data_IF_290739398417
#
_entry.id   IF_290739398417
#
_cell.length_a   1.000
_cell.length_b   1.000
_cell.length_c   1.000
_cell.angle_alpha   90.00
_cell.angle_beta   90.00
_cell.angle_gamma   90.00
#
_symmetry.space_group_name_H-M   'P 1'
#
loop_
_entity.id
_entity.type
_entity.pdbx_description
1 polymer ?
#
# COMPACT_ATOMS: atom_id res chain seq x y z
N UNK A 1 -3.16 11.32 -12.66
CA UNK A 1 -2.46 12.83 -11.61
C UNK A 1 -2.60 13.39 -10.64
N UNK A 2 -3.92 13.66 -10.31
CA UNK A 2 -4.34 14.54 -9.03
C UNK A 2 -4.33 13.70 -8.22
N UNK A 3 -5.27 12.30 -8.21
CA UNK A 3 -5.36 11.09 -7.36
C UNK A 3 -3.90 10.77 -6.81
N UNK A 4 -2.80 10.57 -7.51
CA UNK A 4 -1.45 10.31 -7.19
C UNK A 4 -1.04 11.11 -6.15
N UNK A 5 -1.13 12.68 -6.56
CA UNK A 5 -0.77 13.84 -6.08
C UNK A 5 -1.41 13.65 -4.41
N UNK A 6 -2.84 13.69 -4.66
CA UNK A 6 -3.25 13.86 -3.26
C UNK A 6 -3.24 12.54 -2.14
N UNK A 7 -2.79 11.41 -2.67
CA UNK A 7 -2.48 10.25 -1.96
C UNK A 7 -1.39 10.57 -1.55
N UNK A 8 -0.38 11.11 -2.13
CA UNK A 8 1.21 11.13 -1.79
C UNK A 8 1.37 12.26 -0.74
N UNK A 9 -0.15 13.26 -0.91
CA UNK A 9 0.05 14.31 -0.03
C UNK A 9 -0.88 14.18 1.64
N UNK A 10 -1.36 13.01 1.40
CA UNK A 10 -1.70 12.51 2.48
C UNK A 10 -1.21 11.64 3.01
N UNK A 11 0.22 10.84 2.53
CA UNK A 11 0.92 10.00 3.08
C UNK A 11 2.10 11.32 3.69
N UNK A 12 2.79 12.40 3.44
CA UNK A 12 3.35 13.49 4.45
C UNK A 12 2.49 14.09 5.30
N UNK A 13 1.18 14.70 5.39
CA UNK A 13 0.59 14.80 6.25
C UNK A 13 0.91 14.05 7.35
N UNK A 14 0.11 12.72 7.25
CA UNK A 14 0.01 11.69 8.32
C UNK A 14 1.10 11.33 8.84
N UNK A 15 2.40 11.20 7.52
CA UNK A 15 3.77 11.07 8.59
C UNK A 15 4.44 12.46 9.79
N UNK A 16 4.36 13.35 8.99
CA UNK A 16 4.22 14.47 9.84
C UNK A 16 3.58 15.08 11.00
N UNK A 17 2.11 14.64 10.99
CA UNK A 17 1.39 15.52 11.78
C UNK A 17 1.02 14.34 13.24
N UNK A 18 0.16 13.04 12.06
CA UNK A 18 -0.22 11.97 12.91
C UNK A 18 0.22 10.75 13.15
N UNK A 19 1.72 10.79 12.98
CA UNK A 19 2.46 9.66 13.71
C UNK A 19 3.08 9.23 15.29
N UNK A 20 2.98 11.07 15.26
CA UNK A 20 3.64 10.76 16.90
C UNK A 20 2.47 10.40 18.00
N UNK A 21 2.89 9.39 19.04
CA UNK A 21 2.31 8.87 19.60
C UNK A 21 1.08 9.80 20.78
N UNK A 22 1.34 10.95 20.72
CA UNK A 22 0.21 11.70 21.56
C UNK A 22 -0.19 12.27 20.55
N UNK A 23 -0.10 12.06 19.00
CA UNK A 23 -1.48 12.56 17.94
C UNK A 23 -1.99 11.54 17.00
N UNK A 24 -1.95 10.41 17.46
CA UNK A 24 -1.72 9.25 16.45
C UNK A 24 -3.15 8.78 16.11
N UNK A 25 -3.65 8.72 15.15
CA UNK A 25 -4.90 8.80 14.76
C UNK A 25 -5.14 7.23 13.98
N UNK A 26 -5.37 6.31 14.36
CA UNK A 26 -5.61 5.22 13.75
C UNK A 26 -6.19 4.79 12.67
N UNK A 27 -7.57 5.31 12.46
CA UNK A 27 -8.20 5.74 11.64
C UNK A 27 -8.24 6.38 10.49
N UNK A 28 -7.47 7.26 10.12
CA UNK A 28 -7.30 8.14 9.19
C UNK A 28 -5.82 7.48 8.57
N UNK A 29 -4.84 6.43 9.24
CA UNK A 29 -4.08 5.55 8.79
C UNK A 29 -4.89 4.46 8.24
N UNK A 30 -5.50 3.76 8.24
CA UNK A 30 -6.89 2.69 8.04
C UNK A 30 -6.88 3.34 6.80
N UNK A 31 -7.64 4.22 6.68
CA UNK A 31 -8.46 4.72 5.70
C UNK A 31 -7.27 4.96 4.77
N UNK A 32 -6.12 5.26 4.88
CA UNK A 32 -5.09 5.78 3.70
C UNK A 32 -4.56 4.32 3.07
N UNK A 33 -4.73 3.12 3.77
CA UNK A 33 -4.27 2.17 3.21
C UNK A 33 -4.89 1.84 2.62
N UNK A 34 -6.86 1.59 3.14
CA UNK A 34 -7.71 1.43 2.24
C UNK A 34 -7.53 2.06 1.16
N UNK A 35 -7.36 3.56 0.98
CA UNK A 35 -7.56 4.24 -0.38
C UNK A 35 -6.67 4.00 -1.07
N UNK A 36 -5.15 3.83 -0.61
CA UNK A 36 -4.07 3.25 -1.54
C UNK A 36 -4.15 1.92 -2.18
N UNK A 37 -4.46 1.26 -1.65
CA UNK A 37 -5.02 -0.22 -2.01
C UNK A 37 -5.97 0.16 -3.11
N UNK A 38 -7.04 0.64 -2.95
CA UNK A 38 -8.15 0.98 -3.87
C UNK A 38 -8.16 1.37 -4.98
N UNK A 39 -7.17 2.03 -4.67
CA UNK A 39 -6.91 3.30 -6.11
C UNK A 39 -5.60 2.46 -6.82
N UNK A 40 -5.14 1.56 -6.47
CA UNK A 40 -3.79 0.81 -7.12
C UNK A 40 -4.53 -0.50 -7.99
N UNK A 41 -5.57 -1.16 -6.99
CA UNK A 41 -6.08 -2.04 -7.28
C UNK A 41 -7.55 -1.96 -8.45
N UNK A 42 -7.77 -0.66 -8.62
CA UNK A 42 -8.88 -0.43 -9.62
C UNK A 42 -8.47 -0.91 -11.45
N UNK A 43 -9.42 -1.15 -12.00
CA UNK A 43 -9.90 -1.61 -13.38
C UNK A 43 -8.82 -0.48 -14.58
N UNK A 44 -8.95 0.37 -14.17
CA UNK A 44 -8.57 1.65 -15.11
C UNK A 44 -6.51 1.41 -15.37
N UNK A 45 -6.20 0.79 -13.85
CA UNK A 45 -4.80 0.75 -13.78
C UNK A 45 -4.66 -0.79 -14.01
N UNK A 46 -4.63 -1.77 -14.33
CA UNK A 46 -4.71 -2.96 -14.53
C UNK A 46 -4.29 -2.50 -16.32
N UNK A 47 -3.40 -2.49 -16.78
CA UNK A 47 -3.05 -2.53 -18.21
C UNK A 47 -2.76 -3.32 -18.60
N UNK A 48 -2.61 -5.05 -17.99
CA UNK A 48 -2.50 -5.92 -18.47
C UNK A 48 -4.12 -6.24 -19.67
N UNK A 49 -5.23 -5.58 -19.00
CA UNK A 49 -7.13 -5.90 -19.62
C UNK A 49 -6.44 -5.19 -20.92
N UNK A 50 -5.73 -4.13 -21.10
CA UNK A 50 -5.74 -3.26 -22.10
C UNK A 50 -5.45 -3.86 -23.40
N UNK A 51 -5.51 -3.19 -24.59
CA UNK A 51 -4.79 -3.49 -26.05
C UNK A 51 -3.06 -2.79 -25.73
N UNK A 52 -2.47 -3.70 -26.42
CA UNK A 52 -0.93 -3.34 -26.42
C UNK A 52 -0.76 -1.92 -27.29
N UNK A 53 -1.43 -1.31 -27.69
CA UNK A 53 -1.26 -0.12 -28.19
C UNK A 53 -2.05 1.01 -27.45
N UNK A 54 -3.08 0.56 -26.43
CA UNK A 54 -3.30 1.34 -25.62
C UNK A 54 -2.20 1.45 -24.41
N UNK A 55 -2.24 0.48 -23.52
CA UNK A 55 -0.97 0.30 -22.75
C UNK A 55 0.10 1.20 -23.00
N UNK A 56 0.87 1.04 -24.19
CA UNK A 56 2.04 1.39 -24.62
C UNK A 56 1.87 3.17 -24.37
N UNK A 57 0.48 3.56 -24.88
CA UNK A 57 0.25 4.73 -24.80
C UNK A 57 0.13 5.32 -23.59
N UNK A 58 -0.32 4.93 -23.00
CA UNK A 58 -0.74 4.96 -21.46
C UNK A 58 0.66 5.10 -20.71
N UNK A 59 1.58 4.29 -21.02
CA UNK A 59 2.90 4.45 -19.80
C UNK A 59 3.54 5.24 -20.69
N UNK A 60 4.22 5.52 -22.00
CA UNK A 60 4.29 6.62 -22.46
C UNK A 60 4.07 7.85 -22.22
N UNK A 61 2.76 8.42 -21.84
CA UNK A 61 2.82 9.71 -21.28
C UNK A 61 2.46 9.49 -19.49
N UNK A 62 2.02 8.62 -18.45
CA UNK A 62 1.89 8.71 -17.27
C UNK A 62 2.56 8.06 -16.75
N UNK A 63 3.42 6.47 -17.84
CA UNK A 63 4.20 5.82 -16.27
C UNK A 63 3.25 4.50 -15.94
N UNK A 64 4.09 3.78 -15.14
CA UNK A 64 3.04 2.82 -14.29
C UNK A 64 2.58 3.59 -13.16
N UNK A 65 1.33 4.24 -12.43
CA UNK A 65 1.53 4.32 -11.18
C UNK A 65 1.29 3.61 -10.26
N UNK A 66 1.28 2.32 -10.33
CA UNK A 66 1.39 1.14 -9.36
C UNK A 66 2.45 1.18 -8.67
N UNK A 67 3.19 1.43 -9.62
CA UNK A 67 5.07 0.56 -8.74
C UNK A 67 5.34 2.28 -7.54
N UNK A 68 4.70 3.35 -8.25
CA UNK A 68 4.84 4.70 -7.35
C UNK A 68 3.86 4.43 -5.60
N UNK A 69 2.60 4.28 -5.98
CA UNK A 69 1.91 3.61 -4.53
C UNK A 69 2.43 2.56 -4.04
N UNK A 70 2.90 1.62 -4.66
CA UNK A 70 3.62 0.18 -3.89
C UNK A 70 4.40 0.99 -3.16
N UNK A 71 5.14 1.40 -3.84
CA UNK A 71 6.79 1.83 -2.94
C UNK A 71 6.17 3.29 -1.58
N UNK A 72 5.28 3.79 -2.01
CA UNK A 72 4.99 4.79 -1.13
C UNK A 72 3.84 3.63 0.10
N UNK A 73 3.31 2.83 -0.54
CA UNK A 73 2.21 1.85 0.43
C UNK A 73 3.16 1.31 1.33
N UNK A 74 4.67 0.80 1.51
CA UNK A 74 5.88 0.08 1.91
C UNK A 74 6.27 1.40 2.95
N UNK A 75 6.48 2.47 2.61
CA UNK A 75 7.40 3.01 3.24
C UNK A 75 6.63 3.77 4.67
N UNK A 76 5.37 3.80 4.28
CA UNK A 76 3.80 3.91 4.93
C UNK A 76 3.80 2.88 6.33
N UNK A 77 3.67 1.50 5.43
CA UNK A 77 3.77 0.67 6.05
C UNK A 77 5.25 0.64 7.46
N UNK A 78 5.87 0.48 6.79
CA UNK A 78 7.32 0.87 7.79
C UNK A 78 7.34 1.91 8.70
N UNK A 79 6.45 2.87 8.14
CA UNK A 79 6.56 4.08 9.38
C UNK A 79 6.03 4.10 10.71
N UNK A 80 4.99 3.28 10.53
CA UNK A 80 3.94 2.91 11.49
C UNK A 80 4.96 2.20 12.97
N UNK A 81 6.01 1.43 12.39
CA UNK A 81 7.01 1.27 13.56
C UNK A 81 6.10 -0.25 14.26
N UNK A 82 6.12 -0.04 15.68
CA UNK A 82 5.27 -0.91 16.89
C UNK A 82 3.77 -0.93 16.37
N UNK A 83 3.19 -0.07 15.73
CA UNK A 83 1.82 0.15 15.48
C UNK A 83 1.21 -0.69 13.93
N UNK A 84 2.14 -1.53 13.37
CA UNK A 84 1.57 -2.35 12.55
C UNK A 84 1.07 -3.77 13.13
N UNK A 85 0.99 -3.15 14.09
CA UNK A 85 0.20 -5.13 15.17
C UNK A 85 -1.47 -4.25 14.76
N UNK A 86 -1.87 -3.17 15.03
CA UNK A 86 -3.10 -3.02 15.01
C UNK A 86 -3.91 -3.04 13.53
N UNK A 87 -3.35 -2.81 12.84
CA UNK A 87 -3.46 -2.65 11.46
C UNK A 87 -3.40 -4.31 10.63
N UNK A 88 -2.61 -5.30 11.35
CA UNK A 88 -2.74 -6.11 10.53
C UNK A 88 -3.77 -7.32 10.08
N UNK A 89 -4.44 -7.64 11.40
CA UNK A 89 -5.69 -8.23 11.21
C UNK A 89 -6.83 -7.51 9.70
N UNK A 90 -6.45 -6.36 9.80
CA UNK A 90 -7.43 -5.56 8.47
C UNK A 90 -7.02 -5.24 7.15
N UNK A 91 -5.83 -5.52 7.02
CA UNK A 91 -4.69 -5.05 5.96
C UNK A 91 -4.38 -6.21 5.17
N UNK A 92 -4.32 -7.63 6.31
CA UNK A 92 -4.22 -8.87 5.31
C UNK A 92 -4.51 -8.94 4.01
N UNK A 93 -5.75 -8.71 4.02
CA UNK A 93 -6.53 -8.96 2.75
C UNK A 93 -6.44 -7.88 1.84
N UNK A 94 -6.31 -6.27 1.85
CA UNK A 94 -5.96 -5.25 0.95
C UNK A 94 -4.69 -5.62 0.31
N UNK A 95 -3.68 -6.04 1.21
CA UNK A 95 -2.36 -6.25 0.66
C UNK A 95 -2.36 -7.33 -0.21
N UNK A 96 -3.02 -8.23 0.04
CA UNK A 96 -3.23 -9.72 -0.66
C UNK A 96 -3.36 -9.58 -2.17
N UNK A 97 -4.84 -8.55 -2.07
CA UNK A 97 -5.01 -7.94 -3.88
C UNK A 97 -4.10 -6.80 -3.90
N UNK A 98 -3.17 -6.77 -3.42
CA UNK A 98 -2.24 -5.66 -4.19
C UNK A 98 -1.21 -6.58 -4.60
N UNK A 99 -1.37 -7.34 -4.26
CA UNK A 99 0.52 -8.56 -4.41
C UNK A 99 -0.11 -9.28 -5.74
N UNK A 100 -1.63 -9.44 -6.00
CA UNK A 100 -2.41 -10.55 -7.04
C UNK A 100 -2.54 -9.38 -8.71
N UNK A 101 -1.95 -8.03 -8.51
CA UNK A 101 -1.49 -7.15 -9.35
C UNK A 101 -0.46 -7.32 -10.12
N UNK A 102 -0.40 -8.00 -11.39
CA UNK A 102 0.61 -8.68 -12.35
C UNK A 102 2.17 -7.83 -12.97
N UNK A 103 2.13 -6.64 -11.66
CA UNK A 103 2.90 -5.91 -12.12
C UNK A 103 4.61 -6.13 -11.36
N UNK A 104 6.00 -5.94 -12.04
CA UNK A 104 6.99 -6.30 -11.10
C UNK A 104 7.42 -6.05 -9.96
N UNK A 105 7.37 -3.98 -10.28
CA UNK A 105 8.03 -3.67 -8.96
C UNK A 105 7.05 -3.22 -8.00
N UNK A 106 5.77 -3.75 -8.24
CA UNK A 106 4.94 -3.89 -6.84
C UNK A 106 5.05 -4.53 -5.92
N UNK A 107 5.35 -5.90 -7.11
CA UNK A 107 5.62 -7.01 -6.16
C UNK A 107 7.06 -7.08 -5.08
N UNK A 108 8.01 -6.44 -5.69
CA UNK A 108 9.24 -6.12 -4.63
C UNK A 108 8.41 -5.28 -3.60
N UNK A 109 7.99 -4.08 -3.63
CA UNK A 109 7.24 -3.34 -2.50
C UNK A 109 6.22 -4.41 -1.88
N UNK A 110 5.89 -5.17 -1.88
CA UNK A 110 4.27 -5.74 -0.86
C UNK A 110 4.75 -7.10 -0.48
N UNK A 111 6.19 -8.11 -1.07
CA UNK A 111 6.45 -8.90 -0.77
C UNK A 111 6.97 -8.60 0.58
N UNK A 112 7.90 -7.49 1.05
CA UNK A 112 8.24 -7.63 2.36
C UNK A 112 7.25 -7.10 3.00
N UNK A 113 6.22 -6.50 2.86
CA UNK A 113 4.93 -6.58 3.99
C UNK A 113 4.74 -7.29 4.40
N UNK A 114 4.03 -8.06 3.50
CA UNK A 114 3.63 -9.37 3.89
C UNK A 114 4.65 -10.30 4.91
N UNK A 115 5.66 -10.35 4.73
CA UNK A 115 7.16 -11.07 5.27
C UNK A 115 6.75 -9.86 6.73
N UNK A 116 7.10 -9.00 7.07
CA UNK A 116 6.88 -8.22 7.74
C UNK A 116 5.40 -8.16 8.82
N UNK A 117 4.63 -8.19 8.08
CA UNK A 117 2.93 -8.55 8.70
C UNK A 117 3.50 -10.51 9.38
N UNK A 118 3.80 -11.47 8.90
CA UNK A 118 3.76 -12.38 9.56
C UNK A 118 4.72 -12.32 10.59
N UNK A 119 6.10 -11.90 10.64
CA UNK A 119 6.67 -11.73 11.15
C UNK A 119 6.41 -11.50 12.63
N UNK A 120 5.60 -10.02 12.65
CA UNK A 120 5.69 -9.05 13.68
C UNK A 120 4.19 -9.56 14.59
N UNK A 121 3.09 -10.71 13.66
CA UNK A 121 2.41 -11.82 14.32
C UNK A 121 2.84 -12.36 15.81
N UNK A 122 3.87 -12.81 14.30
CA UNK A 122 4.92 -14.55 15.10
C UNK A 122 5.36 -13.58 16.66
N UNK A 123 6.14 -12.74 16.44
CA UNK A 123 6.66 -12.24 17.48
C UNK A 123 5.34 -11.15 18.94
N UNK A 124 4.61 -11.05 18.67
CA UNK A 124 4.08 -10.91 19.50
C UNK A 124 2.64 -12.33 20.15
N UNK A 125 2.61 -13.40 19.21
CA UNK A 125 1.98 -14.26 19.93
C UNK A 125 2.56 -15.81 20.20
N UNK A 126 4.15 -15.67 19.99
CA UNK A 126 4.51 -16.84 19.50
C UNK A 126 3.86 -17.99 18.60
N UNK A 127 3.48 -17.16 17.74
CA UNK A 127 2.25 -18.45 16.92
C UNK A 127 1.73 -17.38 15.66
N UNK A 128 0.79 -18.61 14.90
CA UNK A 128 0.43 -18.12 13.59
C UNK A 128 -1.15 -18.13 13.63
N UNK A 129 -1.88 -18.69 14.58
CA UNK A 129 -3.22 -19.68 14.58
C UNK A 129 -4.41 -18.42 14.86
N UNK A 130 -4.71 -17.07 14.82
CA UNK A 130 -5.24 -16.09 14.87
C UNK A 130 -6.10 -16.47 13.42
#
# INVERSE_FOLDING_TARGET
>A
REFLRAINQFAVTLTEMFLSNSSFELQLWNNYFHLAVAFLTQDSLQLENFSQAKRNSILAKYGDMRATIGASIRDMWYNLGHRKIEFIPGMVGPILEMTLVPELELRKSTIPIFFDMMLCEYQLTKSFSR
#
